data_IF_660573547701
#
_entry.id   IF_660573547701
#
_cell.length_a   1.000
_cell.length_b   1.000
_cell.length_c   1.000
_cell.angle_alpha   90.00
_cell.angle_beta   90.00
_cell.angle_gamma   90.00
#
_symmetry.space_group_name_H-M   'P 1'
#
loop_
_entity.id
_entity.type
_entity.pdbx_description
1 polymer ?
#
# COMPACT_ATOMS: atom_id res chain seq x y z
N UNK A 1 12.43 -18.69 23.94
CA UNK A 1 11.68 -17.41 23.01
C UNK A 1 11.24 -18.63 21.77
N UNK A 2 10.06 -18.14 21.14
CA UNK A 2 9.37 -18.62 20.34
C UNK A 2 9.84 -18.32 18.43
N UNK A 3 9.98 -19.34 18.29
CA UNK A 3 10.70 -19.10 16.49
C UNK A 3 9.44 -18.96 15.76
N UNK A 4 9.71 -17.35 15.07
CA UNK A 4 8.38 -17.15 14.08
C UNK A 4 9.23 -17.50 13.16
N UNK A 5 8.26 -17.68 11.96
CA UNK A 5 8.36 -18.00 10.64
C UNK A 5 7.32 -17.53 9.49
N UNK A 6 7.80 -17.20 8.21
CA UNK A 6 6.75 -16.41 7.46
C UNK A 6 5.93 -17.90 6.83
N UNK A 7 4.38 -17.90 6.85
CA UNK A 7 4.29 -19.30 6.28
C UNK A 7 3.24 -18.77 5.06
N UNK A 8 3.24 -17.13 4.42
CA UNK A 8 2.54 -16.59 3.19
C UNK A 8 2.95 -15.29 2.91
N UNK A 9 3.01 -15.08 1.61
CA UNK A 9 3.37 -13.80 1.25
C UNK A 9 2.33 -13.66 0.18
N UNK A 10 2.15 -12.23 0.04
CA UNK A 10 1.67 -11.77 -1.21
C UNK A 10 1.94 -10.28 -1.29
N UNK A 11 1.90 -10.22 -2.51
CA UNK A 11 2.36 -8.59 -3.16
C UNK A 11 1.53 -8.04 -4.01
N UNK A 12 1.87 -7.17 -4.65
CA UNK A 12 1.18 -5.97 -5.56
C UNK A 12 1.60 -4.97 -5.44
N UNK A 13 2.68 -5.07 -6.40
CA UNK A 13 3.79 -3.98 -7.06
C UNK A 13 3.97 -3.08 -8.34
N UNK A 14 4.66 -2.24 -8.53
CA UNK A 14 5.04 -1.73 -10.19
C UNK A 14 5.68 -2.66 -10.84
N UNK A 15 6.14 -3.90 -10.60
CA UNK A 15 6.91 -4.57 -11.12
C UNK A 15 5.98 -6.17 -11.28
N UNK A 16 4.75 -6.51 -10.54
CA UNK A 16 4.33 -7.74 -10.58
C UNK A 16 2.93 -7.50 -9.75
N UNK A 17 1.75 -8.05 -10.39
CA UNK A 17 0.35 -7.91 -9.12
C UNK A 17 0.33 -9.49 -8.31
N UNK A 18 1.72 -9.91 -8.15
CA UNK A 18 1.77 -11.27 -7.15
C UNK A 18 3.20 -11.31 -7.09
N UNK A 19 3.26 -12.61 -6.14
CA UNK A 19 4.97 -12.84 -6.04
C UNK A 19 5.50 -13.50 -7.03
N UNK A 20 4.82 -14.21 -7.86
CA UNK A 20 5.44 -14.73 -9.60
C UNK A 20 5.67 -13.86 -9.88
N UNK A 21 4.97 -13.14 -10.51
CA UNK A 21 5.72 -11.64 -11.02
C UNK A 21 6.56 -10.88 -10.41
N UNK A 22 6.67 -10.90 -9.29
CA UNK A 22 7.57 -9.55 -8.87
C UNK A 22 8.67 -10.04 -8.81
N UNK A 23 8.78 -11.83 -8.63
CA UNK A 23 9.96 -13.01 -8.71
C UNK A 23 10.63 -12.64 -9.95
N UNK A 24 9.70 -12.76 -10.87
CA UNK A 24 10.09 -12.87 -12.19
C UNK A 24 11.05 -11.79 -12.83
N UNK A 25 10.34 -10.43 -12.55
CA UNK A 25 10.56 -9.04 -12.57
C UNK A 25 12.05 -9.00 -12.40
N UNK A 26 12.57 -9.21 -10.64
CA UNK A 26 13.16 -8.94 -9.96
C UNK A 26 14.66 -10.09 -10.61
N UNK A 27 14.68 -11.04 -11.00
CA UNK A 27 15.12 -12.02 -12.16
C UNK A 27 15.63 -11.52 -13.46
N UNK A 28 14.76 -10.67 -13.88
CA UNK A 28 14.92 -10.20 -15.15
C UNK A 28 15.84 -8.67 -15.18
N UNK A 29 15.95 -7.89 -13.88
CA UNK A 29 16.18 -6.69 -13.69
C UNK A 29 15.65 -5.73 -14.19
N UNK A 30 13.99 -6.08 -14.04
CA UNK A 30 12.81 -5.49 -15.23
C UNK A 30 12.76 -4.30 -13.87
N UNK A 31 12.60 -2.45 -14.81
CA UNK A 31 12.11 -1.71 -13.88
C UNK A 31 10.42 -1.52 -14.37
N UNK A 32 10.00 -1.23 -12.65
CA UNK A 32 8.69 -0.86 -13.19
C UNK A 32 8.82 0.83 -12.92
N UNK A 33 9.24 1.50 -13.07
CA UNK A 33 9.07 3.11 -13.55
C UNK A 33 8.41 3.40 -15.25
N UNK A 34 7.88 4.20 -14.62
CA UNK A 34 7.27 4.56 -16.25
C UNK A 34 6.47 6.42 -16.39
N UNK A 35 6.96 6.89 -17.20
CA UNK A 35 6.17 8.25 -17.15
C UNK A 35 5.13 8.48 -17.37
N UNK A 36 4.49 9.18 -16.44
CA UNK A 36 3.13 9.70 -15.76
C UNK A 36 2.86 10.90 -16.22
N UNK A 37 1.97 10.80 -17.11
CA UNK A 37 1.07 12.16 -18.02
C UNK A 37 0.72 13.34 -17.41
N UNK A 38 0.09 12.87 -16.27
CA UNK A 38 -0.52 13.71 -15.30
C UNK A 38 -0.05 14.52 -14.24
N UNK A 39 1.49 14.06 -13.76
CA UNK A 39 2.82 14.95 -13.68
C UNK A 39 3.09 16.25 -14.51
N UNK A 40 3.25 15.62 -15.55
CA UNK A 40 3.78 16.55 -16.57
C UNK A 40 2.89 17.94 -16.76
N UNK A 41 1.45 17.19 -16.75
CA UNK A 41 -0.11 18.22 -17.04
C UNK A 41 0.46 19.63 -15.75
N UNK A 42 0.36 18.83 -14.42
CA UNK A 42 0.40 19.58 -13.21
C UNK A 42 1.51 20.10 -12.76
N UNK A 43 2.62 20.27 -13.90
CA UNK A 43 4.10 21.42 -13.93
C UNK A 43 5.37 20.36 -12.48
N UNK A 44 5.07 19.03 -12.23
CA UNK A 44 6.36 18.41 -11.31
C UNK A 44 7.56 18.34 -12.06
N UNK A 45 8.28 18.40 -11.52
CA UNK A 45 9.83 18.30 -11.97
C UNK A 45 9.92 17.36 -12.13
N UNK A 46 9.38 15.87 -11.49
CA UNK A 46 9.35 14.33 -11.33
C UNK A 46 8.27 13.76 -12.45
N UNK A 47 8.61 13.88 -13.20
CA UNK A 47 7.60 13.05 -14.19
C UNK A 47 7.28 11.45 -13.99
N UNK A 48 8.09 10.76 -13.74
CA UNK A 48 7.96 9.17 -13.60
C UNK A 48 7.36 9.18 -11.92
N UNK A 49 6.79 7.72 -12.41
CA UNK A 49 6.09 7.07 -11.14
C UNK A 49 6.41 5.14 -11.01
N UNK A 50 6.72 4.23 -9.94
CA UNK A 50 5.84 2.99 -10.32
C UNK A 50 4.60 2.85 -10.51
N UNK A 51 3.81 2.72 -11.97
CA UNK A 51 2.82 2.64 -11.34
C UNK A 51 2.51 1.15 -11.87
N UNK A 52 1.02 0.75 -11.14
CA UNK A 52 0.05 -0.84 -10.75
C UNK A 52 -0.20 -0.88 -12.57
N UNK A 53 -0.04 -1.99 -12.85
CA UNK A 53 -0.85 -2.51 -13.75
C UNK A 53 -2.04 -3.41 -13.50
N UNK A 54 -2.34 -3.15 -12.94
CA UNK A 54 -3.83 -4.08 -12.24
C UNK A 54 -5.40 -2.54 -12.55
N UNK A 55 -6.83 -2.74 -12.24
CA UNK A 55 -7.97 -2.24 -12.11
C UNK A 55 -8.17 -2.89 -10.88
N UNK A 56 -8.29 -1.80 -9.77
CA UNK A 56 -8.86 -2.97 -8.41
C UNK A 56 -10.28 -2.42 -8.11
N UNK A 57 -11.12 -1.46 -8.94
CA UNK A 57 -12.38 -1.88 -8.88
C UNK A 57 -12.77 -2.75 -9.59
N UNK A 58 -12.21 -3.73 -10.70
CA UNK A 58 -12.60 -5.30 -11.27
C UNK A 58 -12.51 -6.38 -10.20
N UNK A 59 -11.37 -6.04 -9.41
CA UNK A 59 -10.45 -7.14 -8.92
C UNK A 59 -11.46 -7.22 -7.21
N UNK A 60 -11.85 -5.95 -7.11
CA UNK A 60 -12.17 -6.19 -4.92
C UNK A 60 -14.08 -6.06 -5.41
N UNK A 61 -14.23 -6.58 -4.11
CA UNK A 61 -15.78 -6.44 -4.41
C UNK A 61 -16.18 -5.04 -3.98
N UNK A 62 -17.37 -4.47 -4.88
CA UNK A 62 -17.86 -3.11 -4.97
C UNK A 62 -18.30 -2.69 -3.35
N UNK A 63 -18.65 -3.74 -2.87
CA UNK A 63 -19.15 -3.49 -1.11
C UNK A 63 -18.21 -2.99 -0.58
N UNK A 64 -16.91 -3.71 -0.73
CA UNK A 64 -15.93 -3.56 0.36
C UNK A 64 -15.07 -1.85 -0.42
N UNK A 65 -14.97 -2.37 -1.48
CA UNK A 65 -14.24 -0.70 -2.60
C UNK A 65 -14.27 0.27 -1.81
N UNK A 66 -15.89 0.66 -2.05
CA UNK A 66 -16.61 1.63 -1.20
C UNK A 66 -15.56 2.03 -0.30
N UNK A 67 -15.27 1.41 0.80
CA UNK A 67 -14.79 2.05 2.29
C UNK A 67 -13.35 2.12 1.95
N UNK A 68 -12.31 1.81 0.74
CA UNK A 68 -11.15 1.01 1.05
C UNK A 68 -10.46 2.60 -0.15
N UNK A 69 -9.39 3.36 0.20
CA UNK A 69 -8.41 3.77 -0.47
C UNK A 69 -7.79 2.67 -1.43
N UNK A 70 -7.07 3.10 -2.58
CA UNK A 70 -6.25 1.99 -3.87
C UNK A 70 -5.04 1.42 -2.72
N UNK A 71 -4.70 2.03 -1.42
CA UNK A 71 -3.81 2.04 -1.20
C UNK A 71 -4.38 0.23 -0.03
N UNK A 72 -5.53 0.55 0.43
CA UNK A 72 -6.09 -0.28 1.47
C UNK A 72 -6.64 -1.79 0.57
N UNK A 73 -6.93 -1.29 -0.75
CA UNK A 73 -7.01 -2.00 -1.66
C UNK A 73 -5.98 -3.07 -2.13
N UNK A 74 -4.85 -2.95 -2.37
CA UNK A 74 -3.71 -3.40 -3.25
C UNK A 74 -3.50 -3.88 -1.56
N UNK A 75 -3.24 -3.79 -0.57
CA UNK A 75 -2.82 -4.72 0.68
C UNK A 75 -4.27 -5.83 1.21
N UNK A 76 -5.13 -5.40 0.18
CA UNK A 76 -6.55 -6.74 0.80
C UNK A 76 -6.15 -7.72 -0.58
N UNK A 77 -5.67 -7.67 -1.45
CA UNK A 77 -5.31 -7.84 -2.57
C UNK A 77 -4.03 -9.02 -2.64
N UNK A 78 -3.11 -8.45 -1.90
CA UNK A 78 -1.78 -8.83 -1.40
C UNK A 78 -1.84 -9.87 -0.28
N UNK A 79 -2.94 -9.16 0.73
CA UNK A 79 -3.51 -10.38 2.05
C UNK A 79 -4.49 -11.75 0.86
N UNK A 80 -4.52 -11.87 0.43
CA UNK A 80 -5.49 -12.87 -0.81
C UNK A 80 -4.75 -13.69 -0.67
N UNK A 81 -3.93 -12.94 -1.34
CA UNK A 81 -2.29 -14.10 -2.11
C UNK A 81 -2.27 -14.70 -0.81
N UNK A 82 -1.47 -13.70 0.18
CA UNK A 82 -1.20 -14.71 1.28
C UNK A 82 -1.62 -15.56 2.15
N UNK A 83 -2.95 -15.36 2.26
CA UNK A 83 -4.05 -16.47 2.90
C UNK A 83 -3.60 -18.04 1.83
N UNK A 84 -4.01 -17.41 0.29
CA UNK A 84 -3.72 -18.52 -0.46
C UNK A 84 -2.35 -19.18 -0.27
N UNK A 85 -1.07 -18.87 -0.37
CA UNK A 85 0.41 -19.17 -0.27
C UNK A 85 0.15 -19.99 0.96
N UNK A 86 -0.46 -19.45 2.42
CA UNK A 86 -0.46 -20.17 3.34
C UNK A 86 -1.09 -21.38 3.96
N UNK A 87 -1.79 -21.24 2.68
CA UNK A 87 -2.69 -22.84 2.69
C UNK A 87 -4.02 -22.67 4.05
N UNK A 88 -5.02 -21.17 4.51
CA UNK A 88 -5.46 -20.88 5.24
C UNK A 88 -6.81 -21.15 5.14
N UNK A 89 -7.08 -21.79 5.77
CA UNK A 89 -9.18 -21.54 6.34
C UNK A 89 -9.64 -20.30 6.43
N UNK A 90 -11.10 -20.33 5.94
CA UNK A 90 -11.99 -19.19 6.42
C UNK A 90 -11.69 -18.79 8.43
N UNK A 91 -11.57 -19.92 8.99
CA UNK A 91 -11.72 -20.67 10.49
C UNK A 91 -10.23 -20.09 11.36
N UNK A 92 -9.29 -20.11 10.19
CA UNK A 92 -8.46 -19.99 10.39
C UNK A 92 -7.61 -18.66 10.38
N UNK A 93 -8.28 -17.89 9.65
CA UNK A 93 -8.27 -16.34 9.31
C UNK A 93 -8.97 -15.94 10.61
N UNK A 94 -10.43 -16.32 10.32
CA UNK A 94 -11.26 -15.57 11.62
C UNK A 94 -11.51 -16.27 12.53
N UNK A 95 -10.79 -15.82 14.08
CA UNK A 95 -10.31 -16.64 15.23
C UNK A 95 -9.68 -15.57 15.98
N UNK A 96 -9.82 -15.23 17.44
CA UNK A 96 -9.66 -14.65 17.99
C UNK A 96 -7.81 -14.42 18.18
N UNK A 97 -7.07 -15.58 17.52
CA UNK A 97 -5.34 -16.16 17.91
C UNK A 97 -5.16 -15.25 16.50
N UNK A 98 -5.81 -14.98 15.59
CA UNK A 98 -5.08 -14.37 14.33
C UNK A 98 -5.20 -12.62 14.25
N UNK A 99 -4.32 -12.38 14.14
CA UNK A 99 -4.67 -10.42 14.48
C UNK A 99 -4.05 -10.17 12.94
N UNK A 100 -4.22 -8.90 12.66
CA UNK A 100 -3.54 -7.75 11.51
C UNK A 100 -2.70 -7.32 12.19
N UNK A 101 -1.63 -6.34 12.28
CA UNK A 101 -0.97 -5.09 11.65
C UNK A 101 -0.83 -4.59 10.63
N UNK A 102 -0.95 -3.73 9.86
CA UNK A 102 -1.00 -3.09 8.92
C UNK A 102 -1.01 -1.57 8.81
N UNK A 103 -0.18 -1.04 7.90
CA UNK A 103 -0.31 0.41 8.03
C UNK A 103 -0.07 0.99 6.67
N UNK A 104 0.37 2.57 6.52
CA UNK A 104 0.53 3.08 5.72
C UNK A 104 1.52 4.43 5.95
N UNK A 105 2.18 4.59 5.46
CA UNK A 105 3.38 6.09 5.50
C UNK A 105 2.78 7.33 5.44
N UNK A 106 1.72 7.25 4.64
CA UNK A 106 0.89 8.06 3.99
C UNK A 106 -0.32 8.07 4.41
N UNK A 107 -1.53 8.85 4.53
CA UNK A 107 -3.12 8.57 4.56
C UNK A 107 -3.34 8.70 3.08
N UNK A 108 -4.34 8.46 2.65
CA UNK A 108 -5.16 8.53 1.49
C UNK A 108 -5.22 9.64 1.08
N UNK A 109 -4.32 10.94 0.76
CA UNK A 109 -4.35 11.71 0.25
C UNK A 109 -5.27 12.40 -0.58
N UNK A 110 -5.67 11.70 -1.73
CA UNK A 110 -6.65 12.04 -2.68
C UNK A 110 -7.76 12.17 -2.05
N UNK A 111 -8.35 10.60 -0.97
CA UNK A 111 -9.97 10.98 -0.75
C UNK A 111 -9.48 12.51 0.18
N UNK A 112 -8.95 13.22 1.13
CA UNK A 112 -8.98 14.25 1.38
C UNK A 112 -8.98 15.14 0.59
N UNK A 113 -8.28 15.66 -0.22
CA UNK A 113 -8.54 16.72 -1.33
C UNK A 113 -9.90 16.79 -2.08
N UNK A 114 -10.28 15.36 -2.04
CA UNK A 114 -11.66 15.24 -2.76
C UNK A 114 -12.83 15.54 -1.86
N UNK A 115 -12.83 15.20 -0.54
CA UNK A 115 -13.75 15.65 0.19
C UNK A 115 -13.51 17.47 0.56
N UNK A 116 -12.01 17.87 0.60
CA UNK A 116 -12.33 19.52 0.58
C UNK A 116 -12.87 19.85 -0.34
N UNK A 117 -12.58 19.62 -1.56
CA UNK A 117 -12.95 20.57 -3.02
C UNK A 117 -14.38 20.16 -3.33
N UNK A 118 -15.19 19.14 -2.96
CA UNK A 118 -16.25 18.82 -2.72
C UNK A 118 -17.27 19.39 -1.78
N UNK A 119 -16.70 19.72 -0.74
CA UNK A 119 -17.23 20.12 -0.15
C UNK A 119 -17.27 22.21 -0.32
N UNK A 120 -15.93 22.83 -0.42
CA UNK A 120 -16.13 23.95 -1.38
C UNK A 120 -16.95 23.96 -2.31
N UNK A 121 -17.21 23.10 -3.55
CA UNK A 121 -18.51 23.53 -4.58
C UNK A 121 -19.48 22.91 -4.22
N UNK A 122 -19.56 22.21 -3.29
CA UNK A 122 -21.55 21.40 -3.59
C UNK A 122 -22.06 21.66 -2.10
N UNK A 123 -20.61 21.78 -1.05
CA UNK A 123 -21.17 21.46 0.42
C UNK A 123 -21.24 20.55 1.31
N UNK A 124 -20.92 20.10 2.45
CA UNK A 124 -20.39 18.94 2.72
C UNK A 124 -21.31 18.12 3.37
N UNK A 125 -22.66 18.37 2.64
CA UNK A 125 -23.22 17.04 2.57
C UNK A 125 -23.33 16.38 0.99
N UNK A 126 -22.73 16.69 -0.26
CA UNK A 126 -22.13 15.73 -1.05
C UNK A 126 -20.86 14.88 -0.48
N UNK A 127 -20.00 15.07 0.09
CA UNK A 127 -19.35 14.25 0.05
C UNK A 127 -19.43 12.74 0.65
N UNK A 128 -20.74 12.69 1.31
CA UNK A 128 -20.99 11.06 1.54
C UNK A 128 -20.06 10.16 2.53
N UNK A 129 -20.83 9.19 2.65
CA UNK A 129 -20.50 8.70 4.05
C UNK A 129 -19.00 7.87 4.31
N UNK A 130 -18.47 7.66 3.05
CA UNK A 130 -17.59 6.41 3.12
C UNK A 130 -16.07 7.45 2.65
N UNK A 131 -15.54 8.48 3.08
CA UNK A 131 -14.70 9.30 3.03
C UNK A 131 -13.23 9.27 4.27
N UNK A 132 -14.38 8.97 5.88
CA UNK A 132 -13.56 8.32 6.58
C UNK A 132 -12.64 7.33 6.84
N UNK A 133 -13.56 6.32 6.22
CA UNK A 133 -12.71 5.23 6.39
C UNK A 133 -11.51 4.89 5.46
N UNK A 134 -11.52 5.63 4.10
CA UNK A 134 -10.99 6.15 3.32
C UNK A 134 -9.62 7.33 3.57
N UNK A 135 -9.99 8.01 4.90
CA UNK A 135 -8.55 9.01 4.85
C UNK A 135 -8.32 8.74 6.06
N UNK A 136 -9.00 8.07 7.14
CA UNK A 136 -8.47 7.61 8.35
C UNK A 136 -6.96 6.83 8.15
N UNK A 137 -5.97 7.23 8.94
CA UNK A 137 -4.54 6.32 9.33
C UNK A 137 -4.67 5.01 9.68
N UNK A 138 -5.57 4.05 9.95
CA UNK A 138 -5.91 2.92 10.43
C UNK A 138 -6.67 1.96 9.18
N UNK A 139 -7.14 3.07 8.49
CA UNK A 139 -7.71 2.42 6.50
C UNK A 139 -7.29 1.08 6.05
N UNK A 140 -5.84 0.79 6.42
CA UNK A 140 -5.08 -0.49 5.86
C UNK A 140 -5.68 -1.45 6.92
N UNK A 141 -5.26 -1.30 8.02
CA UNK A 141 -5.81 -2.41 9.05
C UNK A 141 -7.28 -2.94 9.18
N UNK A 142 -7.98 -1.25 9.32
CA UNK A 142 -9.56 -1.11 9.68
C UNK A 142 -10.27 -2.37 8.23
N UNK A 143 -10.03 -1.99 6.97
CA UNK A 143 -10.33 -2.72 5.36
C UNK A 143 -10.01 -3.85 5.88
N UNK A 144 -8.96 -4.47 6.44
CA UNK A 144 -8.13 -6.06 5.75
C UNK A 144 -9.35 -6.63 7.48
N UNK A 145 -9.52 -6.16 8.68
CA UNK A 145 -10.10 -6.60 9.30
C UNK A 145 -11.42 -7.11 9.21
N UNK A 146 -11.90 -6.11 8.67
CA UNK A 146 -13.38 -5.87 8.49
C UNK A 146 -13.67 -7.21 7.25
N UNK A 147 -12.85 -7.26 5.69
CA UNK A 147 -12.97 -7.80 4.68
C UNK A 147 -12.54 -9.24 5.34
N UNK A 148 -11.67 -9.43 5.87
CA UNK A 148 -11.23 -10.87 6.05
C UNK A 148 -12.07 -11.05 7.71
N UNK A 149 -12.71 -10.20 8.51
CA UNK A 149 -13.60 -11.00 9.55
C UNK A 149 -12.33 -11.33 10.63
N UNK A 150 -11.51 -10.83 10.51
CA UNK A 150 -10.24 -11.03 11.64
C UNK A 150 -10.99 -10.86 13.44
N UNK A 151 -10.40 -11.50 14.10
CA UNK A 151 -11.36 -11.13 15.69
C UNK A 151 -10.17 -10.75 16.46
N UNK A 152 -8.59 -11.64 16.18
CA UNK A 152 -7.89 -10.95 16.91
C UNK A 152 -7.42 -9.78 16.83
N UNK A 153 -6.34 -8.98 17.39
CA UNK A 153 -5.75 -8.07 17.72
C UNK A 153 -5.51 -7.23 16.11
N UNK A 154 -6.14 -6.00 16.16
CA UNK A 154 -6.30 -5.22 15.26
C UNK A 154 -6.26 -4.18 15.04
N UNK A 155 -4.83 -3.37 14.16
CA UNK A 155 -4.55 -1.84 14.85
C UNK A 155 -3.33 -1.68 13.49
N UNK A 156 -3.33 -0.43 13.04
CA UNK A 156 -2.08 0.07 11.97
C UNK A 156 -0.79 0.85 13.07
N UNK A 157 0.41 0.82 12.71
CA UNK A 157 1.55 1.43 12.99
C UNK A 157 1.57 2.65 11.52
N UNK A 158 1.74 3.66 11.83
CA UNK A 158 2.77 4.45 10.74
C UNK A 158 3.79 5.31 11.71
N UNK A 159 4.92 4.93 10.58
CA UNK A 159 6.21 5.46 10.49
C UNK A 159 7.10 5.82 9.02
N UNK A 160 6.51 6.36 8.47
CA UNK A 160 7.09 6.89 6.95
C UNK A 160 6.70 5.94 6.07
N UNK A 161 8.10 5.65 5.39
CA UNK A 161 8.87 4.45 4.42
C UNK A 161 8.92 3.03 5.67
N UNK A 162 9.37 3.04 6.64
CA UNK A 162 9.63 2.10 7.16
C UNK A 162 8.24 1.37 8.01
N UNK A 163 6.81 1.83 8.06
CA UNK A 163 5.20 1.32 8.44
C UNK A 163 5.76 -0.33 8.24
N UNK A 164 5.95 -0.87 7.18
CA UNK A 164 5.85 -2.32 6.49
C UNK A 164 6.50 -2.82 7.86
N UNK A 165 7.92 -2.77 7.73
CA UNK A 165 9.08 -3.25 8.56
C UNK A 165 8.80 -3.30 10.27
N UNK A 166 7.77 -1.98 10.62
CA UNK A 166 7.55 -1.79 12.01
C UNK A 166 5.90 -2.91 12.36
N UNK A 167 5.61 -3.01 11.37
CA UNK A 167 3.98 -3.85 11.38
C UNK A 167 4.27 -5.51 11.45
N UNK A 168 5.73 -5.75 10.79
CA UNK A 168 6.39 -7.39 10.92
C UNK A 168 7.09 -7.38 11.88
N UNK A 169 7.80 -6.60 12.50
CA UNK A 169 8.33 -6.36 13.91
C UNK A 169 7.68 -6.60 15.04
N UNK A 170 6.21 -5.30 15.12
CA UNK A 170 5.37 -6.06 15.98
C UNK A 170 4.43 -7.04 15.81
N UNK A 171 4.00 -7.66 14.81
CA UNK A 171 3.77 -8.78 14.79
C UNK A 171 4.35 -10.03 14.99
N UNK A 172 5.85 -10.07 14.80
CA UNK A 172 7.00 -11.02 15.24
C UNK A 172 6.93 -11.24 17.43
N UNK A 173 6.84 -9.68 18.13
CA UNK A 173 6.17 -9.41 19.30
C UNK A 173 5.46 -9.77 19.78
N UNK A 174 3.97 -9.40 19.29
CA UNK A 174 3.10 -10.26 19.55
C UNK A 174 2.70 -11.51 19.69
N UNK A 175 3.35 -12.14 18.90
CA UNK A 175 3.24 -13.71 18.97
C UNK A 175 4.45 -14.36 20.21
N UNK A 176 5.45 -13.82 20.14
CA UNK A 176 6.32 -14.26 21.28
C UNK A 176 6.03 -14.34 22.48
N UNK A 177 5.45 -12.93 22.81
CA UNK A 177 4.62 -12.29 23.72
C UNK A 177 3.06 -13.77 24.01
N UNK A 178 3.01 -14.51 23.50
CA UNK A 178 1.61 -15.39 23.12
C UNK A 178 0.16 -14.62 22.89
N UNK A 179 0.59 -13.16 22.55
CA UNK A 179 -0.81 -12.84 22.66
C UNK A 179 -2.19 -13.26 21.35
N UNK A 180 -0.83 -13.45 20.06
CA UNK A 180 -1.43 -14.35 19.06
C UNK A 180 -0.91 -15.27 18.54
N UNK A 181 -1.46 -16.36 17.64
CA UNK A 181 -1.06 -17.26 17.02
C UNK A 181 -0.33 -17.06 15.86
N UNK A 182 -1.10 -16.18 15.05
CA UNK A 182 -1.27 -15.81 13.51
C UNK A 182 -1.31 -14.27 13.49
N UNK A 183 -0.24 -14.07 12.46
CA UNK A 183 -0.49 -12.14 12.48
C UNK A 183 -0.01 -12.01 10.82
N UNK A 184 -1.16 -11.54 10.27
CA UNK A 184 -0.83 -10.75 8.94
C UNK A 184 -0.38 -9.39 9.27
N UNK A 185 0.86 -9.00 8.63
CA UNK A 185 1.76 -7.72 9.14
C UNK A 185 1.98 -7.41 7.47
N UNK A 186 2.04 -5.85 7.41
CA UNK A 186 2.64 -5.81 6.18
C UNK A 186 2.50 -3.87 6.21
N UNK A 187 1.77 -3.33 4.96
CA UNK A 187 1.63 -2.41 4.44
C UNK A 187 0.63 -1.89 3.05
N UNK A 188 0.29 -0.74 2.92
CA UNK A 188 -0.37 -0.58 2.00
C UNK A 188 -0.29 0.90 1.63
N UNK A 189 0.25 1.42 0.53
CA UNK A 189 0.22 2.34 0.01
C UNK A 189 -0.44 2.79 -1.41
N UNK A 190 -0.80 4.05 -1.62
CA UNK A 190 -1.01 4.74 -3.04
C UNK A 190 -0.11 5.78 -3.53
N UNK A 191 -0.56 5.13 -5.02
CA UNK A 191 0.37 6.63 -6.00
C UNK A 191 -0.79 7.48 -6.36
N UNK A 192 -0.75 8.68 -5.58
CA UNK A 192 -1.70 9.77 -5.78
C UNK A 192 -1.10 11.00 -6.13
N UNK A 193 -1.78 12.08 -6.77
CA UNK A 193 -0.52 13.46 -7.08
C UNK A 193 -0.68 14.09 -5.92
N UNK A 194 -1.30 14.31 -4.99
CA UNK A 194 -1.68 14.50 -3.85
C UNK A 194 -0.85 14.37 -2.97
N UNK A 195 -0.43 13.13 -2.62
CA UNK A 195 1.14 12.78 -2.00
C UNK A 195 2.27 13.55 -2.79
N UNK A 196 2.17 12.49 -3.67
CA UNK A 196 3.57 12.95 -4.74
C UNK A 196 4.14 14.45 -4.70
N UNK A 197 3.28 15.57 -4.52
CA UNK A 197 3.37 16.65 -5.20
C UNK A 197 4.11 17.44 -3.84
N UNK A 198 4.00 16.43 -2.70
CA UNK A 198 4.60 16.96 -1.06
C UNK A 198 6.20 16.48 -1.43
N UNK A 199 6.62 15.17 -2.03
CA UNK A 199 7.93 15.21 -2.41
C UNK A 199 8.29 15.50 -3.46
N UNK A 200 7.51 16.03 -4.41
CA UNK A 200 8.04 17.20 -5.84
C UNK A 200 8.52 18.13 -4.89
N UNK A 201 7.82 19.29 -4.27
CA UNK A 201 7.71 20.30 -3.77
C UNK A 201 9.36 20.08 -2.65
N UNK A 202 9.62 19.39 -2.00
CA UNK A 202 10.50 19.51 -0.93
C UNK A 202 11.50 18.59 -2.17
N UNK A 203 11.91 18.59 -3.50
CA UNK A 203 13.13 18.49 -4.30
C UNK A 203 13.41 16.96 -4.32
N UNK A 204 12.94 15.41 -3.94
CA UNK A 204 13.20 14.61 -3.22
C UNK A 204 13.09 13.57 -4.58
N UNK A 205 12.30 13.66 -5.46
CA UNK A 205 12.24 13.08 -6.73
C UNK A 205 13.55 12.86 -7.63
N UNK A 206 13.05 12.38 -8.45
CA UNK A 206 14.31 11.97 -9.60
C UNK A 206 14.13 13.23 -10.65
N UNK A 207 14.33 13.70 -11.05
CA UNK A 207 14.14 14.40 -12.23
C UNK A 207 14.64 14.34 -13.71
N UNK A 208 15.98 13.93 -12.91
CA UNK A 208 16.91 13.92 -14.66
C UNK A 208 16.81 12.27 -15.16
N UNK A 209 15.75 11.82 -15.39
CA UNK A 209 15.13 10.42 -15.64
C UNK A 209 14.27 10.17 -16.28
N UNK A 210 13.25 11.47 -16.64
CA UNK A 210 12.08 12.03 -17.14
C UNK A 210 11.57 11.02 -18.71
N UNK A 211 12.86 11.22 -19.46
CA UNK A 211 12.78 10.50 -20.26
C UNK A 211 13.12 9.06 -20.76
N UNK A 212 13.87 8.79 -20.02
CA UNK A 212 13.91 7.46 -19.42
C UNK A 212 14.00 6.65 -18.32
N UNK A 213 12.16 6.84 -17.73
CA UNK A 213 12.13 6.14 -16.92
C UNK A 213 12.28 5.02 -16.53
N UNK A 214 12.90 4.34 -17.36
CA UNK A 214 13.56 2.44 -16.65
C UNK A 214 14.69 2.74 -16.00
N UNK A 215 15.91 4.06 -16.35
CA UNK A 215 16.65 4.77 -15.79
C UNK A 215 16.64 5.12 -14.53
N UNK A 216 15.59 5.46 -13.77
CA UNK A 216 15.50 6.37 -12.73
C UNK A 216 16.09 5.69 -11.77
N UNK A 217 14.85 4.23 -10.89
CA UNK A 217 15.09 3.73 -10.34
C UNK A 217 16.79 2.89 -10.01
N UNK A 218 17.69 3.88 -9.06
CA UNK A 218 18.97 3.27 -9.29
C UNK A 218 19.62 3.76 -7.73
N UNK A 219 19.38 2.99 -6.72
CA UNK A 219 19.07 2.97 -5.59
C UNK A 219 21.02 3.06 -5.38
N UNK A 220 21.52 3.65 -4.41
CA UNK A 220 23.12 3.21 -4.56
C UNK A 220 23.69 3.50 -5.66
N UNK A 221 23.17 4.49 -6.65
CA UNK A 221 24.38 4.52 -7.90
C UNK A 221 24.78 6.25 -7.92
N UNK A 222 25.93 5.95 -8.58
CA UNK A 222 26.44 7.14 -8.60
C UNK A 222 25.69 8.33 -8.95
N UNK A 223 25.24 8.30 -9.83
CA UNK A 223 24.03 9.09 -10.80
C UNK A 223 22.93 9.04 -10.65
N UNK A 224 22.60 8.85 -9.64
CA UNK A 224 20.81 8.83 -8.19
C UNK A 224 20.94 10.44 -8.81
N UNK A 225 19.91 10.77 -8.96
CA UNK A 225 19.36 12.05 -8.25
C UNK A 225 17.62 12.57 -7.35
N UNK A 226 17.75 11.63 -6.71
CA UNK A 226 16.37 11.56 -6.62
C UNK A 226 15.81 10.16 -5.73
N UNK A 227 14.82 9.93 -5.09
CA UNK A 227 13.96 8.30 -5.36
C UNK A 227 12.32 8.61 -6.55
N UNK A 228 12.25 7.40 -6.92
CA UNK A 228 10.98 7.37 -7.44
C UNK A 228 9.91 7.61 -6.69
N UNK A 229 8.69 7.62 -6.58
CA UNK A 229 7.44 7.27 -5.90
C UNK A 229 6.92 6.31 -6.42
N UNK A 230 6.79 4.97 -5.61
CA UNK A 230 6.38 3.75 -6.11
C UNK A 230 5.11 3.59 -5.57
N UNK A 231 4.35 2.38 -5.56
CA UNK A 231 2.94 1.25 -5.30
C UNK A 231 4.07 0.02 -4.91
N UNK A 232 4.27 -0.42 -3.69
CA UNK A 232 5.04 -1.45 -2.94
C UNK A 232 3.85 -2.03 -1.76
N UNK A 233 3.58 -3.28 -1.66
CA UNK A 233 3.22 -4.12 -0.59
C UNK A 233 3.38 -4.96 -0.60
N UNK A 234 4.13 -5.39 0.82
CA UNK A 234 4.35 -6.71 1.03
C UNK A 234 3.55 -7.50 2.67
#
# INVERSE_FOLDING_TARGET
MKRIVVTGLGVVSSIGNNVAEVTQSLKQGKSGIEAVPQYKELGFRSQVAGTLKLNVDELVDRRLRRFMGDGAAYAYLAMKEAIADAGLSDTEVSNDRTGVVAGSGGPTTGAIVQAALITKEKGPKKVGPFMVPRAMSSTVSANLATAYKIKGLSYSISSACSTSAHCIGNAVETIQLGKADRMFAGGGEELDWTLSVLFDAMGAMSSKYNDTPQKASRAYDKDRDGFEIGRAHV
#
